data_IF_665865523044
#
_entry.id   IF_665865523044
#
_cell.length_a   1.000
_cell.length_b   1.000
_cell.length_c   1.000
_cell.angle_alpha   90.00
_cell.angle_beta   90.00
_cell.angle_gamma   90.00
#
_symmetry.space_group_name_H-M   'P 1'
#
loop_
_entity.id
_entity.type
_entity.pdbx_description
1 polymer ?
#
# COMPACT_ATOMS: atom_id res chain seq x y z
N UNK A 1 -45.53 -3.69 28.09
CA UNK A 1 -45.56 -3.07 26.97
C UNK A 1 -44.01 -3.16 26.00
N UNK A 2 -42.53 -3.45 26.67
CA UNK A 2 -41.47 -3.21 26.24
C UNK A 2 -40.22 -4.81 25.78
N UNK A 3 -41.08 -5.75 26.37
CA UNK A 3 -40.48 -6.98 26.51
C UNK A 3 -40.53 -8.09 25.30
N UNK A 4 -41.77 -7.64 24.33
CA UNK A 4 -41.63 -8.19 23.34
C UNK A 4 -41.31 -8.03 21.71
N UNK A 5 -41.13 -6.48 22.12
CA UNK A 5 -40.32 -6.26 20.87
C UNK A 5 -38.99 -6.70 20.66
N UNK A 6 -37.97 -7.20 21.52
CA UNK A 6 -37.19 -7.30 21.57
C UNK A 6 -36.40 -8.65 20.87
N UNK A 7 -37.76 -9.78 21.71
CA UNK A 7 -37.71 -11.05 21.38
C UNK A 7 -38.52 -11.02 19.57
N UNK A 8 -38.97 -10.30 19.34
CA UNK A 8 -39.78 -10.35 17.65
C UNK A 8 -38.75 -9.90 16.54
N UNK A 9 -37.58 -9.07 17.18
CA UNK A 9 -36.40 -8.29 16.50
C UNK A 9 -35.38 -9.46 16.32
N UNK A 10 -35.29 -10.03 17.58
CA UNK A 10 -34.34 -11.11 17.40
C UNK A 10 -34.23 -12.14 16.89
N UNK A 11 -35.88 -12.49 17.06
CA UNK A 11 -36.37 -13.78 15.93
C UNK A 11 -36.48 -13.06 14.45
N UNK A 12 -37.02 -12.33 13.91
CA UNK A 12 -36.52 -11.78 12.95
C UNK A 12 -35.22 -12.10 12.22
N UNK A 13 -34.28 -11.39 12.59
CA UNK A 13 -32.87 -11.40 12.70
C UNK A 13 -32.25 -13.27 12.60
N UNK A 14 -32.62 -13.95 13.54
CA UNK A 14 -32.65 -15.41 13.43
C UNK A 14 -32.81 -16.12 12.29
N UNK A 15 -34.12 -15.63 11.67
CA UNK A 15 -34.89 -16.15 10.67
C UNK A 15 -33.95 -15.61 9.19
N UNK A 16 -33.89 -14.41 9.59
CA UNK A 16 -32.93 -13.67 7.87
C UNK A 16 -31.66 -14.44 7.93
N UNK A 17 -31.22 -14.74 8.69
CA UNK A 17 -29.44 -15.62 9.21
C UNK A 17 -29.42 -17.09 8.40
N UNK A 18 -30.69 -17.76 8.95
CA UNK A 18 -30.86 -19.10 8.91
C UNK A 18 -31.76 -19.46 7.78
N UNK A 19 -32.49 -17.76 6.93
CA UNK A 19 -33.15 -18.12 5.60
C UNK A 19 -31.75 -18.60 4.32
N UNK A 20 -31.16 -19.89 3.90
CA UNK A 20 -30.31 -20.27 3.22
C UNK A 20 -31.08 -19.43 1.79
N UNK A 21 -29.75 -18.33 1.78
CA UNK A 21 -30.53 -17.19 0.55
C UNK A 21 -29.56 -18.30 -1.03
N UNK A 22 -30.45 -17.92 -1.03
CA UNK A 22 -30.63 -18.70 -2.65
C UNK A 22 -28.85 -18.16 -3.52
N UNK A 23 -28.24 -18.53 -3.62
CA UNK A 23 -26.88 -17.77 -4.10
C UNK A 23 -26.85 -16.94 -5.31
N UNK A 24 -27.76 -15.68 -4.91
CA UNK A 24 -27.79 -14.17 -5.63
C UNK A 24 -27.19 -14.00 -4.93
N UNK A 25 -26.13 -13.32 -4.88
CA UNK A 25 -25.55 -12.35 -4.45
C UNK A 25 -25.88 -11.14 -4.37
N UNK A 26 -26.20 -9.74 -3.84
CA UNK A 26 -26.55 -8.20 -3.53
C UNK A 26 -25.96 -7.62 -4.70
N UNK A 27 -24.96 -8.26 -5.56
CA UNK A 27 -24.63 -8.00 -7.63
C UNK A 27 -25.39 -9.07 -8.24
N UNK A 28 -26.28 -7.93 -8.80
CA UNK A 28 -26.69 -8.56 -10.25
C UNK A 28 -25.28 -9.07 -11.61
N UNK A 29 -25.55 -9.92 -12.12
CA UNK A 29 -25.17 -9.89 -13.31
C UNK A 29 -24.49 -8.43 -13.96
N UNK A 30 -25.76 -7.45 -14.09
CA UNK A 30 -25.66 -6.00 -14.54
C UNK A 30 -24.21 -5.60 -13.66
N UNK A 31 -25.00 -5.46 -12.35
CA UNK A 31 -23.96 -5.09 -11.62
C UNK A 31 -22.25 -5.41 -11.78
N UNK A 32 -22.08 -6.59 -12.13
CA UNK A 32 -20.75 -7.08 -12.28
C UNK A 32 -20.34 -6.53 -13.82
N UNK A 33 -21.19 -6.81 -14.95
CA UNK A 33 -20.99 -5.81 -16.17
C UNK A 33 -20.54 -4.62 -16.31
N UNK A 34 -21.55 -3.94 -15.12
CA UNK A 34 -20.87 -2.02 -15.01
C UNK A 34 -19.51 -2.06 -14.51
N UNK A 35 -19.47 -2.93 -13.34
CA UNK A 35 -17.71 -2.66 -12.95
C UNK A 35 -16.63 -3.31 -13.55
N UNK A 36 -17.23 -4.63 -14.75
CA UNK A 36 -16.05 -4.36 -15.63
C UNK A 36 -16.05 -3.64 -16.42
N UNK A 37 -17.01 -2.62 -17.06
CA UNK A 37 -16.98 -1.53 -17.97
C UNK A 37 -16.15 -0.18 -17.19
N UNK A 38 -16.39 -0.14 -15.98
CA UNK A 38 -15.97 0.65 -14.97
C UNK A 38 -14.22 0.89 -15.41
N UNK A 39 -13.85 -0.63 -14.92
CA UNK A 39 -12.36 -1.09 -14.68
C UNK A 39 -11.72 -1.23 -16.54
N UNK A 40 -12.47 -1.68 -17.43
CA UNK A 40 -12.08 -1.29 -18.32
C UNK A 40 -11.91 0.23 -18.74
N UNK A 41 -12.38 1.01 -18.11
CA UNK A 41 -12.35 3.01 -18.63
C UNK A 41 -11.26 3.57 -17.91
N UNK A 42 -10.46 3.79 -19.19
CA UNK A 42 -8.70 3.97 -18.90
C UNK A 42 -8.55 5.59 -18.35
N UNK A 43 -9.56 6.39 -18.38
CA UNK A 43 -9.81 7.59 -17.68
C UNK A 43 -9.80 7.72 -16.35
N UNK A 44 -10.60 6.68 -15.99
CA UNK A 44 -11.07 6.60 -14.41
C UNK A 44 -9.78 5.82 -13.35
N UNK A 45 -9.45 6.31 -12.88
CA UNK A 45 -8.46 6.02 -11.93
C UNK A 45 -9.23 5.55 -10.45
N UNK A 46 -9.07 3.92 -9.81
CA UNK A 46 -9.96 3.81 -8.86
C UNK A 46 -9.06 3.70 -7.86
N UNK A 47 -9.27 4.54 -6.80
CA UNK A 47 -7.98 4.47 -5.51
C UNK A 47 -8.48 4.24 -4.24
N UNK A 48 -7.70 4.16 -2.67
CA UNK A 48 -8.36 4.07 -1.65
C UNK A 48 -8.37 5.31 -1.15
N UNK A 49 -9.42 5.81 -0.51
CA UNK A 49 -8.75 6.99 0.93
C UNK A 49 -7.71 7.14 1.61
N UNK A 50 -7.67 8.73 1.78
CA UNK A 50 -6.55 8.97 2.70
C UNK A 50 -6.80 8.44 4.28
N UNK A 51 -7.90 8.77 4.41
CA UNK A 51 -8.58 8.21 5.77
C UNK A 51 -10.60 7.51 5.31
N UNK A 52 -10.46 6.38 6.35
CA UNK A 52 -11.60 5.94 6.34
C UNK A 52 -11.72 4.68 5.29
N UNK A 53 -13.05 3.94 5.17
CA UNK A 53 -13.04 2.80 4.40
C UNK A 53 -13.79 3.09 2.97
N UNK A 54 -13.83 2.67 1.83
CA UNK A 54 -14.42 2.38 1.00
C UNK A 54 -13.30 2.62 -0.36
N UNK A 55 -13.88 3.18 -1.72
CA UNK A 55 -13.08 3.35 -3.03
C UNK A 55 -13.67 4.85 -3.25
N UNK A 56 -12.82 5.57 -3.89
CA UNK A 56 -12.74 6.88 -4.73
C UNK A 56 -12.79 7.08 -5.97
N UNK A 57 -13.95 6.99 -6.93
CA UNK A 57 -13.10 7.45 -8.61
C UNK A 57 -12.87 8.59 -8.68
N UNK A 58 -11.94 8.66 -9.76
CA UNK A 58 -11.12 10.32 -10.25
C UNK A 58 -10.71 10.07 -11.08
N UNK A 59 -10.79 11.45 -11.78
CA UNK A 59 -9.95 11.55 -13.20
C UNK A 59 -8.81 11.31 -13.54
N UNK A 60 -8.52 10.60 -14.28
CA UNK A 60 -7.10 10.01 -14.46
C UNK A 60 -5.90 11.26 -14.30
N UNK A 61 -6.11 12.21 -15.68
CA UNK A 61 -5.99 13.37 -15.46
C UNK A 61 -5.24 14.28 -14.60
N UNK A 62 -6.83 14.28 -13.83
CA UNK A 62 -6.79 15.48 -12.75
C UNK A 62 -5.42 14.65 -11.62
N UNK A 63 -5.89 13.25 -11.22
CA UNK A 63 -5.08 12.59 -10.41
C UNK A 63 -3.29 12.83 -11.00
N UNK A 64 -3.17 12.76 -11.89
CA UNK A 64 -1.95 12.81 -12.77
C UNK A 64 -1.60 13.99 -12.51
N UNK A 65 -1.98 15.32 -12.64
CA UNK A 65 -1.38 16.57 -12.43
C UNK A 65 -1.34 16.73 -11.76
N UNK A 66 -2.12 16.35 -10.28
CA UNK A 66 -2.12 16.92 -8.78
C UNK A 66 -0.98 16.09 -8.50
N UNK A 67 -0.05 14.71 -8.81
CA UNK A 67 1.27 14.72 -8.37
C UNK A 67 2.09 15.03 -9.03
N UNK A 68 2.38 15.86 -10.48
CA UNK A 68 3.20 16.63 -10.88
C UNK A 68 2.87 17.61 -10.27
N UNK A 69 2.13 18.23 -9.96
CA UNK A 69 2.24 20.00 -9.28
C UNK A 69 3.02 19.44 -8.12
N UNK A 70 2.47 18.52 -7.44
CA UNK A 70 3.26 18.08 -5.84
C UNK A 70 4.71 17.47 -6.12
N UNK A 71 4.79 17.29 -7.28
CA UNK A 71 6.42 16.76 -7.70
C UNK A 71 7.70 18.08 -7.71
N UNK A 72 6.85 19.31 -8.71
CA UNK A 72 7.49 20.26 -9.07
C UNK A 72 7.79 21.49 -7.94
N UNK A 73 7.58 20.55 -6.87
CA UNK A 73 8.10 21.36 -5.67
C UNK A 73 9.98 21.19 -5.59
N UNK A 74 10.58 22.13 -6.12
CA UNK A 74 11.84 21.89 -6.02
C UNK A 74 12.04 22.36 -4.69
N UNK A 75 11.82 22.66 -3.76
CA UNK A 75 12.33 22.81 -2.37
C UNK A 75 12.17 21.36 -1.53
N UNK A 76 11.36 20.37 -2.09
CA UNK A 76 11.01 18.88 -1.61
C UNK A 76 12.14 18.12 -2.91
N UNK A 77 11.68 18.16 -4.09
CA UNK A 77 11.86 17.26 -4.57
C UNK A 77 12.99 17.82 -5.88
N UNK A 78 14.00 16.79 -6.32
CA UNK A 78 14.90 17.38 -7.54
C UNK A 78 14.81 15.87 -8.30
N UNK A 79 14.67 16.27 -9.82
CA UNK A 79 14.66 15.61 -10.85
C UNK A 79 15.69 15.13 -10.93
N UNK A 80 15.93 13.59 -10.41
CA UNK A 80 17.39 13.05 -10.93
C UNK A 80 17.88 12.69 -12.48
N UNK A 81 18.72 13.25 -13.04
CA UNK A 81 18.77 13.02 -14.97
C UNK A 81 18.11 11.94 -14.93
N UNK A 82 17.71 11.79 -16.76
CA UNK A 82 16.74 10.87 -16.95
C UNK A 82 16.69 9.92 -17.13
N UNK A 83 17.98 8.85 -17.07
CA UNK A 83 18.76 7.95 -17.27
C UNK A 83 19.07 6.83 -16.15
N UNK A 84 19.11 6.74 -15.14
CA UNK A 84 19.66 5.60 -14.34
C UNK A 84 19.23 5.41 -13.52
N UNK A 85 17.87 4.50 -13.61
CA UNK A 85 17.81 3.42 -12.86
C UNK A 85 18.52 3.08 -12.03
N UNK A 86 19.05 3.11 -10.68
CA UNK A 86 20.15 3.37 -9.51
C UNK A 86 19.82 1.90 -9.18
N UNK A 87 18.93 1.08 -9.36
CA UNK A 87 18.11 0.13 -8.36
C UNK A 87 19.10 -0.84 -8.40
N UNK A 88 19.97 -1.13 -9.41
CA UNK A 88 20.44 -2.12 -9.26
C UNK A 88 22.21 -1.70 -8.92
N UNK A 89 22.69 -0.77 -9.02
CA UNK A 89 23.86 -0.15 -8.32
C UNK A 89 23.59 -0.46 -7.29
N UNK A 90 22.35 -0.01 -6.20
CA UNK A 90 21.93 0.08 -4.84
C UNK A 90 22.43 -0.70 -4.24
N UNK A 91 21.49 -2.41 -5.13
CA UNK A 91 21.67 -3.51 -4.76
C UNK A 91 22.63 -4.39 -4.41
N UNK A 92 23.92 -4.22 -5.60
CA UNK A 92 25.16 -3.90 -5.46
C UNK A 92 25.54 -3.67 -3.89
N UNK A 93 25.59 -1.99 -3.88
CA UNK A 93 25.92 -1.31 -2.49
C UNK A 93 25.92 -1.93 -1.63
N UNK A 94 24.14 -2.38 -1.01
CA UNK A 94 23.63 -3.16 -0.02
C UNK A 94 24.65 -4.48 -0.05
N UNK A 95 24.60 -5.74 -0.97
CA UNK A 95 25.18 -6.62 -0.67
C UNK A 95 26.76 -6.50 -0.55
N UNK A 96 27.36 -5.77 -0.88
CA UNK A 96 28.98 -5.46 -0.61
C UNK A 96 29.00 -5.01 1.34
N UNK A 97 28.32 -3.85 1.44
CA UNK A 97 28.53 -3.67 2.92
C UNK A 97 27.72 -4.66 3.57
N UNK A 98 26.49 -5.81 3.34
CA UNK A 98 26.23 -7.01 3.82
C UNK A 98 27.44 -8.62 4.21
N UNK A 99 28.20 -8.27 2.94
CA UNK A 99 28.89 -9.03 2.70
C UNK A 99 30.62 -8.51 3.47
N UNK A 100 30.77 -7.55 3.71
CA UNK A 100 31.47 -6.93 4.76
C UNK A 100 31.27 -7.05 6.39
N UNK A 101 30.08 -7.17 6.48
CA UNK A 101 29.26 -7.39 8.20
C UNK A 101 29.79 -9.03 7.88
N UNK A 102 29.37 -9.88 7.00
CA UNK A 102 29.42 -11.10 7.42
C UNK A 102 30.90 -11.49 7.63
N UNK A 103 32.01 -10.77 7.08
CA UNK A 103 33.05 -10.70 7.53
C UNK A 103 33.94 -10.43 8.17
N UNK A 104 33.24 -10.02 8.72
CA UNK A 104 33.72 -9.23 10.01
C UNK A 104 32.63 -10.06 11.06
N UNK A 105 32.11 -11.22 11.04
CA UNK A 105 31.31 -11.78 11.96
C UNK A 105 30.10 -11.19 12.78
N UNK A 106 29.74 -9.87 12.46
CA UNK A 106 28.75 -9.47 12.67
C UNK A 106 27.38 -9.51 12.16
N UNK A 107 27.16 -10.72 11.12
CA UNK A 107 26.08 -11.01 10.85
C UNK A 107 26.28 -12.47 10.02
N UNK A 108 25.28 -13.34 11.12
CA UNK A 108 25.31 -14.83 10.74
C UNK A 108 24.82 -14.78 9.26
N UNK A 109 25.14 -15.96 8.66
CA UNK A 109 24.84 -16.55 7.24
C UNK A 109 23.82 -16.79 7.05
N UNK A 110 22.52 -17.26 8.01
CA UNK A 110 21.21 -17.01 7.77
C UNK A 110 20.40 -15.71 8.29
N UNK A 111 20.81 -14.68 8.65
CA UNK A 111 20.87 -13.08 8.33
C UNK A 111 21.12 -13.18 6.91
N UNK A 112 22.22 -12.73 6.34
CA UNK A 112 22.83 -12.40 5.03
C UNK A 112 22.26 -12.78 4.15
N UNK A 113 21.52 -14.19 3.82
CA UNK A 113 20.88 -14.91 3.00
C UNK A 113 19.46 -13.97 3.15
N UNK A 114 18.55 -13.42 4.13
CA UNK A 114 17.39 -12.98 3.96
C UNK A 114 17.67 -11.39 3.80
N UNK A 115 18.93 -11.00 4.03
CA UNK A 115 18.47 -9.93 3.77
C UNK A 115 19.41 -9.47 2.33
N UNK A 116 19.96 -10.47 1.54
CA UNK A 116 20.80 -9.56 0.69
C UNK A 116 19.49 -9.37 -0.67
N UNK A 117 18.88 -8.23 -1.27
CA UNK A 117 18.17 -7.87 -1.84
C UNK A 117 18.60 -9.06 -3.26
N UNK A 118 17.43 -9.13 -3.95
CA UNK A 118 17.67 -10.12 -5.29
C UNK A 118 16.47 -9.34 -6.14
N UNK A 119 16.65 -9.13 -7.28
CA UNK A 119 15.91 -8.56 -8.18
C UNK A 119 14.90 -7.18 -8.03
N UNK A 120 15.69 -6.73 -7.55
CA UNK A 120 14.40 -5.46 -6.43
C UNK A 120 14.04 -4.70 -7.86
N UNK A 121 13.40 -4.01 -7.75
CA UNK A 121 12.17 -2.95 -8.25
C UNK A 121 12.99 -1.39 -7.14
N UNK A 122 12.50 -0.45 -8.24
CA UNK A 122 12.61 0.85 -7.85
C UNK A 122 11.21 1.18 -7.26
N UNK A 123 11.61 2.64 -6.09
CA UNK A 123 10.27 2.28 -5.26
C UNK A 123 9.50 2.87 -6.14
N UNK A 124 7.71 2.50 -6.06
CA UNK A 124 6.53 2.98 -6.74
C UNK A 124 6.14 4.55 -5.77
N UNK A 125 5.68 5.48 -6.34
CA UNK A 125 4.98 6.48 -5.82
C UNK A 125 3.64 6.60 -6.33
N UNK A 126 2.60 6.82 -5.33
CA UNK A 126 1.26 6.40 -6.04
C UNK A 126 0.70 7.92 -4.94
N UNK A 127 0.06 7.94 -4.87
CA UNK A 127 -1.36 9.16 -4.36
C UNK A 127 -2.11 8.47 -3.90
N UNK A 128 -2.99 8.69 -2.36
CA UNK A 128 -3.91 9.03 -1.94
C UNK A 128 -5.02 9.71 -1.58
N UNK A 129 -5.85 10.47 -2.02
CA UNK A 129 -7.17 11.34 -2.09
C UNK A 129 -7.62 11.48 -0.44
N UNK A 130 -7.40 12.50 -0.58
CA UNK A 130 -7.61 13.38 1.20
C UNK A 130 -9.41 13.60 0.67
N UNK A 131 -9.90 12.79 0.69
CA UNK A 131 -11.19 12.73 0.40
C UNK A 131 -12.04 14.17 1.30
N UNK A 132 -11.30 13.89 2.81
CA UNK A 132 -12.16 14.76 4.23
C UNK A 132 -11.48 16.00 4.03
N UNK A 133 -11.03 16.56 3.13
CA UNK A 133 -10.13 18.21 2.94
C UNK A 133 -11.00 18.83 1.85
N UNK A 134 -10.73 19.91 1.39
CA UNK A 134 -12.03 20.63 0.45
C UNK A 134 -10.36 20.72 -1.02
N UNK A 135 -11.13 20.87 -1.75
CA UNK A 135 -9.82 20.44 -3.23
C UNK A 135 -9.49 19.34 -3.50
N UNK A 136 -9.48 18.31 -2.33
CA UNK A 136 -8.82 16.55 -2.46
C UNK A 136 -7.80 16.89 -2.66
N UNK A 137 -7.00 17.47 -2.12
CA UNK A 137 -5.24 17.01 -2.53
C UNK A 137 -4.92 15.39 -2.11
N UNK A 138 -3.89 15.44 -2.70
CA UNK A 138 -3.34 14.32 -2.66
C UNK A 138 -2.29 14.10 -2.16
N UNK A 139 -2.69 12.69 -0.74
CA UNK A 139 -1.17 12.46 0.09
C UNK A 139 -0.27 11.63 -0.93
N UNK A 140 0.93 11.95 -1.03
CA UNK A 140 2.20 11.45 -1.99
C UNK A 140 2.42 10.08 -0.92
N UNK A 141 2.66 8.60 -1.21
CA UNK A 141 2.91 7.52 -0.96
C UNK A 141 4.41 7.08 -1.55
N UNK A 142 5.10 6.17 -0.92
CA UNK A 142 6.07 5.53 -1.77
C UNK A 142 6.07 4.39 -1.43
N UNK A 143 5.77 3.16 -2.31
CA UNK A 143 6.02 1.79 -2.25
C UNK A 143 7.41 1.42 -2.19
N UNK A 144 8.02 1.25 -0.93
CA UNK A 144 9.32 0.61 -0.75
C UNK A 144 9.62 -0.71 -1.04
N UNK A 145 8.58 -1.70 -0.45
CA UNK A 145 8.10 -3.10 -0.59
C UNK A 145 9.03 -4.43 -1.51
N UNK A 146 9.47 -3.61 -2.89
CA UNK A 146 10.18 -4.04 -3.94
C UNK A 146 11.39 -3.53 -3.69
N UNK A 147 11.76 -2.65 -3.01
CA UNK A 147 12.53 -1.96 -3.29
C UNK A 147 13.83 -2.68 -2.42
N UNK A 148 15.63 -2.26 -2.73
CA UNK A 148 16.90 -2.80 -2.84
C UNK A 148 16.73 -2.83 -1.13
N UNK A 149 16.19 -1.72 -0.23
CA UNK A 149 16.11 -1.11 0.82
C UNK A 149 15.03 -2.24 1.89
N UNK A 150 13.91 -3.03 1.49
CA UNK A 150 12.88 -3.10 2.47
C UNK A 150 13.61 -4.07 3.49
N UNK A 151 13.88 -5.01 2.98
CA UNK A 151 14.57 -6.58 4.03
C UNK A 151 15.54 -5.77 5.18
N UNK A 152 16.22 -4.99 4.55
CA UNK A 152 17.56 -4.04 5.16
C UNK A 152 16.84 -2.74 6.32
N UNK A 153 15.81 -2.22 5.55
CA UNK A 153 15.36 -1.45 6.57
C UNK A 153 14.34 -2.01 7.76
N UNK A 154 13.53 -3.15 7.75
CA UNK A 154 12.78 -4.19 8.68
C UNK A 154 14.14 -4.46 9.26
N UNK A 155 15.14 -5.42 9.54
CA UNK A 155 16.16 -5.59 9.96
C UNK A 155 16.60 -4.23 11.05
N UNK A 156 16.57 -3.56 10.85
CA UNK A 156 17.14 -2.49 11.58
C UNK A 156 16.45 -2.08 12.14
N UNK A 157 15.06 -2.07 11.66
CA UNK A 157 14.09 -1.74 12.90
C UNK A 157 14.07 -2.70 14.02
N UNK A 158 14.67 -4.16 13.91
CA UNK A 158 13.98 -5.28 14.55
C UNK A 158 15.68 -5.02 15.31
N UNK A 159 16.93 -4.37 15.12
CA UNK A 159 17.92 -4.22 15.72
C UNK A 159 17.82 -3.22 16.95
N UNK A 160 17.11 -2.19 16.30
CA UNK A 160 17.40 -0.67 16.95
C UNK A 160 15.92 -1.01 18.30
N UNK A 161 14.82 -2.16 17.76
CA UNK A 161 13.82 -2.09 19.12
C UNK A 161 14.38 -3.83 19.93
N UNK A 162 15.25 -3.77 19.80
CA UNK A 162 15.80 -4.79 21.03
C UNK A 162 15.79 -3.94 22.32
N UNK A 163 15.43 -4.01 23.21
CA UNK A 163 15.36 -3.70 24.43
C UNK A 163 17.23 -3.91 25.33
N UNK A 164 17.37 -2.85 25.42
CA UNK A 164 18.79 -2.94 25.72
C UNK A 164 19.09 -3.65 27.13
N UNK A 165 18.84 -4.70 26.98
CA UNK A 165 19.79 -6.04 27.82
C UNK A 165 20.76 -5.33 28.84
N UNK A 166 19.72 -4.69 29.96
CA UNK A 166 19.93 -4.83 31.29
C UNK A 166 22.04 -4.97 31.55
N UNK A 167 22.87 -4.50 31.32
CA UNK A 167 23.68 -4.32 31.99
C UNK A 167 23.85 -3.15 33.23
#
# INVERSE_FOLDING_TARGET
MYENLSSTLVYQCHKYHNLKSSNSGILSKKHQAAVKELLQNQSILLSRPDKGAGWVLMDKCDYISKLETLLSDETKFQCLSKDRDQTKQTELKIINLLKDLKNRNLLPPTQFERLTPCGSQPPRLYGLPKVHKPNLPIRPVIDMSSSPYHAVAQWLVSVHNQPESRL
#
